data_IF_341955316404
#
_entry.id   IF_341955316404
#
_cell.length_a   1.000
_cell.length_b   1.000
_cell.length_c   1.000
_cell.angle_alpha   90.00
_cell.angle_beta   90.00
_cell.angle_gamma   90.00
#
_symmetry.space_group_name_H-M   'P 1'
#
loop_
_entity.id
_entity.type
_entity.pdbx_description
1 polymer ?
#
# COMPACT_ATOMS: atom_id res chain seq x y z
N UNK A 1 18.28 26.50 -0.14
CA UNK A 1 17.88 25.58 -0.17
C UNK A 1 18.50 24.27 -1.02
N UNK A 2 18.99 23.17 -0.48
CA UNK A 2 20.39 22.61 -0.98
C UNK A 2 18.74 21.40 -1.41
N UNK A 3 19.00 21.19 -2.84
CA UNK A 3 18.46 20.35 -3.49
C UNK A 3 19.54 18.74 -3.18
N UNK A 4 18.46 18.07 -2.09
CA UNK A 4 19.44 16.56 -2.16
C UNK A 4 18.83 15.99 -3.37
N UNK A 5 19.89 15.36 -3.56
CA UNK A 5 19.93 14.42 -4.93
C UNK A 5 19.11 13.37 -4.32
N UNK A 6 18.51 12.82 -5.26
CA UNK A 6 17.69 11.47 -5.22
C UNK A 6 18.41 10.24 -4.78
N UNK A 7 18.47 9.88 -3.60
CA UNK A 7 19.18 8.76 -3.78
C UNK A 7 18.33 7.01 -4.00
N UNK A 8 18.26 6.93 -5.33
CA UNK A 8 17.18 5.77 -5.82
C UNK A 8 18.02 4.49 -5.59
N UNK A 9 17.54 3.62 -4.62
CA UNK A 9 18.11 2.44 -4.74
C UNK A 9 17.73 1.02 -5.77
N UNK A 10 18.30 1.62 -7.32
CA UNK A 10 18.18 0.23 -8.03
C UNK A 10 18.72 -1.20 -7.62
N UNK A 11 17.26 -2.18 -7.92
CA UNK A 11 17.30 -3.73 -7.33
C UNK A 11 17.91 -3.95 -8.76
N UNK A 12 18.84 -5.39 -8.47
CA UNK A 12 19.17 -6.65 -9.52
C UNK A 12 18.15 -7.28 -9.56
N UNK A 13 17.63 -8.09 -10.75
CA UNK A 13 16.91 -8.83 -10.54
C UNK A 13 16.82 -10.11 -9.42
N UNK A 14 18.05 -10.80 -9.10
CA UNK A 14 18.21 -11.53 -7.86
C UNK A 14 17.96 -10.70 -6.60
N UNK A 15 17.81 -10.08 -6.17
CA UNK A 15 17.57 -8.46 -5.05
C UNK A 15 15.67 -8.44 -5.28
N UNK A 16 15.50 -8.41 -7.05
CA UNK A 16 13.94 -8.08 -6.57
C UNK A 16 12.95 -9.84 -6.54
N UNK A 17 13.89 -10.60 -6.62
CA UNK A 17 13.54 -12.55 -6.44
C UNK A 17 13.16 -12.24 -4.36
N UNK A 18 14.34 -12.01 -3.92
CA UNK A 18 14.67 -11.87 -2.47
C UNK A 18 13.29 -10.93 -1.75
N UNK A 19 13.18 -9.64 -2.54
CA UNK A 19 11.93 -8.82 -2.30
C UNK A 19 10.50 -9.67 -2.22
N UNK A 20 10.41 -10.68 -3.39
CA UNK A 20 9.22 -10.76 -3.78
C UNK A 20 8.78 -12.34 -2.39
N UNK A 21 10.17 -12.89 -1.97
CA UNK A 21 9.94 -13.41 -0.59
C UNK A 21 9.11 -12.80 0.72
N UNK A 22 9.58 -11.61 0.90
CA UNK A 22 9.35 -10.85 1.98
C UNK A 22 7.57 -10.44 1.09
N UNK A 23 7.17 -9.95 0.03
CA UNK A 23 5.88 -9.45 -0.54
C UNK A 23 5.07 -10.62 -0.48
N UNK A 24 5.42 -11.91 -0.49
CA UNK A 24 4.57 -12.95 -0.28
C UNK A 24 4.20 -13.45 0.92
N UNK A 25 5.09 -13.26 1.92
CA UNK A 25 5.14 -13.17 3.41
C UNK A 25 4.01 -11.96 3.91
N UNK A 26 3.99 -11.43 3.33
CA UNK A 26 3.67 -10.41 3.57
C UNK A 26 1.49 -10.26 2.73
N UNK A 27 1.93 -10.45 1.51
CA UNK A 27 0.47 -11.17 1.16
C UNK A 27 -0.28 -12.20 1.67
N UNK A 28 0.10 -13.76 1.98
CA UNK A 28 -0.16 -14.69 2.88
C UNK A 28 -0.77 -14.04 3.90
N UNK A 29 -0.33 -12.82 5.50
CA UNK A 29 -0.27 -12.27 6.38
C UNK A 29 -1.83 -11.69 5.96
N UNK A 30 -1.59 -10.50 5.40
CA UNK A 30 -2.74 -10.15 4.90
C UNK A 30 -3.99 -10.65 4.36
N UNK A 31 -3.67 -11.68 3.74
CA UNK A 31 -4.74 -12.94 3.31
C UNK A 31 -5.69 -13.47 4.78
N UNK A 32 -4.42 -14.02 5.84
CA UNK A 32 -5.39 -14.56 7.32
C UNK A 32 -5.39 -13.85 7.99
N UNK A 33 -5.27 -12.10 7.73
CA UNK A 33 -6.31 -11.14 8.67
C UNK A 33 -7.68 -10.96 8.18
N UNK A 34 -7.22 -10.82 6.52
CA UNK A 34 -8.80 -10.60 6.19
C UNK A 34 -9.87 -11.46 6.70
N UNK A 35 -9.38 -12.76 6.63
CA UNK A 35 -10.35 -14.14 6.90
C UNK A 35 -10.83 -13.92 8.77
N UNK A 36 -9.31 -13.11 9.74
CA UNK A 36 -9.83 -13.05 10.94
C UNK A 36 -10.86 -11.82 11.26
N UNK A 37 -10.70 -10.95 10.21
CA UNK A 37 -11.99 -9.84 10.34
C UNK A 37 -13.59 -9.94 10.71
N UNK A 38 -13.66 -9.98 12.12
CA UNK A 38 -14.94 -9.97 11.87
C UNK A 38 -15.52 -9.20 12.92
N UNK A 39 -16.75 -8.92 13.63
CA UNK A 39 -17.45 -8.02 14.46
C UNK A 39 -17.39 -8.77 16.13
N UNK A 40 -16.56 -8.18 17.06
CA UNK A 40 -16.35 -8.38 18.09
C UNK A 40 -14.83 -8.48 18.43
N UNK A 41 -13.63 -8.82 17.16
CA UNK A 41 -12.07 -8.75 17.30
C UNK A 41 -11.68 -7.45 17.48
N UNK A 42 -11.11 -7.42 18.25
CA UNK A 42 -10.35 -6.03 18.41
C UNK A 42 -8.89 -6.06 17.52
N UNK A 43 -8.55 -4.52 16.81
CA UNK A 43 -7.50 -4.31 16.55
C UNK A 43 -6.26 -5.06 17.07
N UNK A 44 -5.99 -5.24 18.34
CA UNK A 44 -4.92 -5.73 18.76
C UNK A 44 -4.42 -7.35 18.82
N UNK A 45 -5.96 -8.39 18.37
CA UNK A 45 -6.33 -9.33 18.06
C UNK A 45 -4.98 -9.54 16.86
N UNK A 46 -5.66 -9.14 15.78
CA UNK A 46 -4.85 -8.41 14.28
C UNK A 46 -3.81 -8.50 13.97
N UNK A 47 -2.93 -7.21 15.09
CA UNK A 47 -1.62 -7.03 15.07
C UNK A 47 -0.82 -8.41 15.92
N UNK A 48 -1.63 -8.77 17.35
CA UNK A 48 -0.74 -10.20 17.38
C UNK A 48 -0.39 -11.29 16.36
N UNK A 49 -1.92 -11.54 15.84
CA UNK A 49 -1.75 -12.39 14.97
C UNK A 49 -0.91 -12.49 13.37
N UNK A 50 -0.95 -11.05 13.27
CA UNK A 50 0.32 -10.44 12.00
C UNK A 50 1.81 -10.74 12.78
N UNK A 51 1.81 -10.26 13.90
CA UNK A 51 3.18 -10.64 14.37
C UNK A 51 3.58 -12.38 14.26
N UNK A 52 2.13 -12.91 15.00
CA UNK A 52 2.63 -14.65 15.02
C UNK A 52 2.94 -15.53 13.80
N UNK A 53 1.92 -14.99 12.74
CA UNK A 53 2.26 -15.18 11.21
C UNK A 53 4.00 -15.10 10.65
N UNK A 54 3.86 -13.50 11.21
CA UNK A 54 5.36 -12.83 10.45
C UNK A 54 6.69 -13.98 11.18
N UNK A 55 6.81 -13.75 12.50
CA UNK A 55 7.75 -14.30 12.75
C UNK A 55 7.69 -15.89 13.04
N UNK A 56 6.47 -17.02 12.59
CA UNK A 56 6.65 -18.33 12.52
C UNK A 56 7.53 -18.86 11.12
N UNK A 57 7.83 -18.32 9.88
CA UNK A 57 8.84 -18.16 8.88
C UNK A 57 10.16 -17.61 9.07
N UNK A 58 10.65 -17.16 10.68
CA UNK A 58 11.52 -16.11 10.51
C UNK A 58 11.39 -14.83 9.89
N UNK A 59 10.53 -14.74 9.75
CA UNK A 59 10.49 -13.03 8.96
C UNK A 59 10.71 -12.16 10.24
N UNK A 60 10.72 -10.61 9.88
CA UNK A 60 9.90 -9.42 11.02
C UNK A 60 9.25 -8.21 10.87
N UNK A 61 8.81 -7.96 11.41
CA UNK A 61 7.56 -7.18 11.58
C UNK A 61 8.54 -6.01 10.72
N UNK A 62 7.98 -4.75 9.68
CA UNK A 62 8.87 -3.75 9.42
C UNK A 62 8.41 -2.56 10.05
N UNK A 63 7.46 -3.03 11.10
CA UNK A 63 6.48 -1.70 11.60
C UNK A 63 7.26 -1.54 12.91
N UNK A 64 7.16 -2.16 13.39
CA UNK A 64 7.93 -2.89 14.82
C UNK A 64 9.22 -2.15 15.27
N UNK A 65 8.99 -1.14 15.79
CA UNK A 65 10.10 -0.55 16.45
C UNK A 65 10.14 0.86 15.53
N UNK A 66 10.13 0.86 14.32
CA UNK A 66 10.64 1.95 12.75
C UNK A 66 10.06 3.14 13.63
N UNK A 67 10.96 4.10 14.10
CA UNK A 67 10.60 5.41 14.67
C UNK A 67 9.72 5.61 16.05
N UNK A 68 9.81 4.30 16.56
CA UNK A 68 9.27 4.09 17.50
C UNK A 68 7.70 3.53 17.43
N UNK A 69 7.36 3.24 16.33
CA UNK A 69 6.17 2.67 15.82
C UNK A 69 6.13 1.21 17.21
N UNK A 70 5.13 1.12 17.90
CA UNK A 70 4.30 0.40 18.84
C UNK A 70 4.11 -1.11 18.27
N UNK A 71 3.64 -1.41 17.03
CA UNK A 71 2.89 -2.46 16.94
C UNK A 71 3.39 -3.11 15.46
N UNK A 72 3.17 -4.03 15.22
CA UNK A 72 3.64 -5.00 13.60
C UNK A 72 2.78 -4.63 12.63
N UNK A 73 1.80 -4.41 12.69
CA UNK A 73 0.86 -4.04 11.87
C UNK A 73 0.11 -2.29 11.77
N UNK A 74 -0.47 -1.38 11.07
CA UNK A 74 -1.67 -0.52 11.49
C UNK A 74 -2.78 -1.02 10.99
N UNK A 75 -3.58 -0.43 11.61
CA UNK A 75 -5.44 -1.08 11.85
C UNK A 75 -5.92 0.42 11.99
N UNK A 76 -6.51 0.82 10.71
CA UNK A 76 -7.48 1.95 10.62
C UNK A 76 -8.39 1.79 10.57
N UNK A 77 -9.45 2.52 11.61
CA UNK A 77 -11.18 2.32 10.66
C UNK A 77 -11.66 3.27 10.30
N UNK A 78 -12.46 2.94 9.70
CA UNK A 78 -13.41 4.31 9.33
C UNK A 78 -12.79 5.57 9.01
N UNK A 79 -12.97 6.34 10.14
CA UNK A 79 -12.16 7.62 9.53
C UNK A 79 -10.93 7.84 9.79
N UNK A 80 -10.37 6.74 10.59
CA UNK A 80 -8.88 6.57 10.89
C UNK A 80 -8.15 6.12 9.03
N UNK A 81 -7.09 7.13 8.14
CA UNK A 81 -6.81 6.87 7.02
C UNK A 81 -5.62 5.66 6.82
N UNK A 82 -4.79 6.11 8.01
CA UNK A 82 -3.39 5.14 8.06
C UNK A 82 -2.49 5.37 9.55
N UNK A 83 -1.55 4.42 9.56
CA UNK A 83 -0.55 4.66 10.57
C UNK A 83 -1.83 4.28 12.28
N UNK A 84 -2.78 3.98 11.98
CA UNK A 84 -3.79 3.69 13.64
C UNK A 84 -2.82 2.66 14.24
N UNK A 85 -2.98 3.34 15.49
CA UNK A 85 -2.18 1.97 16.30
C UNK A 85 -3.15 0.88 16.71
N UNK A 86 -2.88 -0.47 16.72
CA UNK A 86 -3.40 -1.13 17.28
C UNK A 86 -4.12 -1.03 18.82
N UNK A 87 -5.08 -1.44 19.08
CA UNK A 87 -5.50 -1.56 20.41
C UNK A 87 -6.91 -2.57 21.14
N UNK A 88 -6.27 -2.79 21.92
CA UNK A 88 -7.60 -4.17 22.74
C UNK A 88 -9.18 -3.51 23.29
N UNK A 89 -8.86 -2.27 22.80
CA UNK A 89 -9.95 -1.40 23.05
C UNK A 89 -10.90 -0.56 21.74
N UNK A 90 -9.84 -0.86 20.50
CA UNK A 90 -10.26 -0.73 19.35
C UNK A 90 -11.29 -2.29 18.97
N UNK A 91 -12.53 -2.58 19.23
CA UNK A 91 -13.03 -3.60 18.70
C UNK A 91 -14.06 -3.62 17.73
N UNK A 92 -13.84 -4.12 16.06
CA UNK A 92 -14.87 -3.81 15.21
C UNK A 92 -16.31 -4.50 15.50
N UNK A 93 -17.16 -3.72 14.63
CA UNK A 93 -18.50 -3.36 14.75
C UNK A 93 -18.96 -4.17 13.21
N UNK A 94 -20.06 -4.64 13.51
CA UNK A 94 -20.78 -4.65 12.09
C UNK A 94 -21.23 -3.03 11.72
N UNK A 95 -20.85 -3.35 10.06
CA UNK A 95 -20.48 -1.57 9.10
C UNK A 95 -19.41 -1.14 9.36
N UNK A 96 -18.38 -1.56 9.95
CA UNK A 96 -17.07 -0.96 10.04
C UNK A 96 -16.52 -1.20 8.87
N UNK A 97 -15.38 0.14 8.43
CA UNK A 97 -14.45 -0.73 7.35
C UNK A 97 -12.99 -0.34 8.21
N UNK A 98 -12.16 -1.44 7.67
CA UNK A 98 -10.66 -1.56 8.25
C UNK A 98 -10.03 -1.40 7.02
N UNK A 99 -8.81 -0.79 7.16
CA UNK A 99 -7.44 -0.88 5.99
C UNK A 99 -6.34 -1.77 7.43
N UNK A 100 -5.77 -2.11 6.87
CA UNK A 100 -4.77 -3.19 7.44
C UNK A 100 -3.72 -3.06 6.48
N UNK A 101 -2.69 -1.97 7.27
CA UNK A 101 -1.24 -2.50 6.48
C UNK A 101 -0.70 -3.00 6.96
N UNK A 102 0.86 -4.15 6.26
CA UNK A 102 1.82 -4.86 6.96
C UNK A 102 3.18 -5.11 6.25
N UNK A 103 4.21 -4.70 6.63
CA UNK A 103 5.37 -4.72 5.95
C UNK A 103 6.00 -5.81 6.84
N UNK A 104 6.47 -6.49 6.08
CA UNK A 104 7.74 -7.28 6.53
C UNK A 104 9.23 -7.75 6.14
N UNK A 105 10.33 -8.01 6.87
CA UNK A 105 11.61 -8.21 6.22
C UNK A 105 11.90 -9.71 6.09
N UNK A 106 12.30 -10.06 5.13
CA UNK A 106 12.85 -11.17 4.99
C UNK A 106 14.25 -11.12 4.39
N UNK A 107 15.65 -11.81 4.74
CA UNK A 107 16.50 -11.63 4.59
C UNK A 107 17.30 -10.26 4.62
N UNK A 108 16.73 -9.17 4.92
CA UNK A 108 17.43 -7.80 5.00
C UNK A 108 16.50 -7.19 3.99
N UNK A 109 15.19 -7.64 3.54
CA UNK A 109 14.41 -6.89 2.40
C UNK A 109 13.13 -6.67 2.59
N UNK A 110 12.15 -5.66 2.33
CA UNK A 110 10.81 -5.26 2.76
C UNK A 110 10.26 -5.60 1.76
N UNK A 111 9.05 -6.10 2.27
CA UNK A 111 7.59 -6.49 1.52
C UNK A 111 6.71 -5.08 2.17
N UNK A 112 5.73 -4.53 1.57
CA UNK A 112 4.65 -3.48 2.19
C UNK A 112 3.50 -3.73 1.26
N UNK A 113 2.52 -3.84 1.65
CA UNK A 113 0.95 -4.15 1.30
C UNK A 113 0.23 -3.50 2.32
N UNK A 114 -1.43 -2.86 1.61
CA UNK A 114 -2.47 -2.54 2.37
C UNK A 114 -3.39 -3.31 2.12
N UNK A 115 -4.17 -3.64 2.89
CA UNK A 115 -6.01 -3.82 2.18
C UNK A 115 -6.76 -3.34 2.98
N UNK A 116 -7.83 -3.41 2.50
CA UNK A 116 -9.23 -2.37 3.29
C UNK A 116 -10.49 -3.47 2.85
N UNK A 117 -10.99 -3.94 4.23
CA UNK A 117 -11.67 -5.22 4.55
C UNK A 117 -13.03 -4.46 5.07
N UNK A 118 -14.61 -4.74 4.49
CA UNK A 118 -15.57 -4.44 5.17
C UNK A 118 -15.29 -5.47 6.20
N UNK A 119 -15.91 -5.00 7.32
CA UNK A 119 -16.33 -5.83 8.68
C UNK A 119 -17.92 -6.08 8.95
N UNK A 120 -18.42 -7.43 8.47
CA UNK A 120 -19.77 -7.95 8.54
C UNK A 120 -20.15 -7.28 7.13
N UNK A 121 -21.59 -6.62 7.00
CA UNK A 121 -22.33 -5.90 6.37
C UNK A 121 -22.04 -5.11 6.65
N UNK A 122 -21.55 -4.31 5.12
CA UNK A 122 -21.32 -2.56 5.11
C UNK A 122 -22.00 -2.32 4.20
N UNK A 123 -22.19 -0.78 4.38
CA UNK A 123 -23.43 0.33 3.45
C UNK A 123 -22.61 0.00 2.09
N UNK A 124 -23.73 0.17 0.84
CA UNK A 124 -22.89 0.19 -0.26
C UNK A 124 -21.48 1.31 -0.69
N UNK A 125 -21.87 2.28 0.05
CA UNK A 125 -21.09 3.46 -0.65
C UNK A 125 -19.64 3.11 0.12
N UNK A 126 -19.50 2.19 0.91
CA UNK A 126 -18.42 1.85 1.71
C UNK A 126 -17.55 0.56 1.03
N UNK A 127 -18.37 -0.19 0.45
CA UNK A 127 -18.22 -1.22 -0.88
C UNK A 127 -17.52 -0.42 -2.08
N UNK A 128 -17.96 0.46 -2.33
CA UNK A 128 -17.32 1.56 -3.23
C UNK A 128 -16.53 2.13 -3.05
N UNK A 129 -16.25 2.77 -2.13
CA UNK A 129 -15.09 3.32 -1.91
C UNK A 129 -13.63 2.61 -1.42
N UNK A 130 -13.97 1.35 -1.53
CA UNK A 130 -12.65 0.24 -1.07
C UNK A 130 -12.56 -0.23 -2.65
N UNK A 131 -13.80 -0.12 -3.59
CA UNK A 131 -13.67 -0.59 -4.85
C UNK A 131 -13.03 0.32 -5.80
N UNK A 132 -13.13 1.77 -5.79
CA UNK A 132 -12.63 3.16 -5.96
C UNK A 132 -11.29 2.69 -5.72
N UNK A 133 -10.35 2.77 -4.66
CA UNK A 133 -9.07 2.51 -4.15
C UNK A 133 -8.44 1.43 -4.65
N UNK A 134 -9.09 0.46 -4.97
CA UNK A 134 -8.69 -0.69 -5.42
C UNK A 134 -8.10 -0.25 -7.51
N UNK A 135 -9.44 -0.25 -7.75
CA UNK A 135 -9.10 0.30 -9.19
C UNK A 135 -8.20 1.34 -9.51
N UNK A 136 -8.01 2.77 -8.29
CA UNK A 136 -6.76 3.29 -8.80
C UNK A 136 -5.93 3.15 -8.65
N UNK A 137 -5.43 1.77 -7.20
CA UNK A 137 -4.15 1.53 -7.35
C UNK A 137 -3.81 0.97 -8.44
N UNK A 138 -4.82 -0.07 -9.06
CA UNK A 138 -4.25 -1.36 -10.40
C UNK A 138 -4.20 -0.08 -11.52
N UNK A 139 -5.03 1.02 -11.99
CA UNK A 139 -4.71 1.80 -12.70
C UNK A 139 -3.37 2.35 -12.80
N UNK A 140 -3.40 2.89 -12.13
CA UNK A 140 -1.80 3.35 -11.53
C UNK A 140 -0.70 2.73 -11.69
N UNK A 141 -0.67 1.53 -11.16
CA UNK A 141 -0.02 0.49 -11.44
C UNK A 141 0.69 0.10 -13.13
N UNK A 142 -0.63 -0.41 -13.98
CA UNK A 142 -1.14 -0.62 -15.32
C UNK A 142 -0.53 0.94 -16.05
N UNK A 143 -0.98 2.32 -16.00
CA UNK A 143 0.01 3.20 -16.28
C UNK A 143 1.09 3.63 -15.85
N UNK A 144 1.77 3.29 -14.96
CA UNK A 144 3.39 2.84 -14.95
C UNK A 144 3.93 2.20 -15.76
N UNK A 145 3.29 0.94 -15.85
CA UNK A 145 3.79 -0.13 -16.68
C UNK A 145 4.31 0.00 -18.66
N UNK A 146 2.94 0.53 -18.49
CA UNK A 146 3.09 1.49 -20.35
C UNK A 146 3.57 2.17 -20.35
N UNK A 147 3.97 3.37 -19.37
CA UNK A 147 5.02 3.97 -19.28
C UNK A 147 6.35 4.12 -19.82
N UNK A 148 6.46 2.78 -18.89
CA UNK A 148 8.02 2.03 -18.40
C UNK A 148 8.49 1.55 -20.13
N UNK A 149 7.44 0.83 -21.05
CA UNK A 149 7.68 -0.11 -22.37
C UNK A 149 7.91 1.15 -22.90
N UNK A 150 7.66 2.56 -22.95
CA UNK A 150 8.13 3.36 -24.16
C UNK A 150 9.51 3.99 -23.71
N UNK A 151 10.35 3.94 -22.89
CA UNK A 151 11.32 4.03 -22.07
C UNK A 151 11.37 5.70 -21.82
N UNK A 152 9.94 6.61 -21.85
CA UNK A 152 9.92 7.46 -21.28
C UNK A 152 9.23 7.77 -19.84
N UNK A 153 8.62 6.95 -19.61
CA UNK A 153 7.64 6.46 -18.29
C UNK A 153 8.08 7.57 -17.02
N UNK A 154 7.92 8.39 -16.47
CA UNK A 154 7.98 9.17 -15.47
C UNK A 154 7.33 8.76 -14.04
N UNK A 155 7.49 8.78 -13.05
CA UNK A 155 6.60 7.99 -11.66
C UNK A 155 5.37 9.12 -11.88
N UNK A 156 5.53 10.36 -11.87
CA UNK A 156 3.78 10.69 -12.03
C UNK A 156 3.08 10.51 -12.78
N UNK A 157 3.70 9.52 -14.37
CA UNK A 157 2.36 8.96 -14.73
C UNK A 157 1.38 8.08 -13.81
N UNK A 158 1.90 7.56 -12.99
CA UNK A 158 1.28 6.35 -11.65
C UNK A 158 0.55 7.42 -11.09
N UNK A 159 0.74 8.62 -10.33
CA UNK A 159 0.34 9.60 -9.72
C UNK A 159 -1.17 10.05 -10.71
N UNK A 160 -0.84 10.42 -11.59
CA UNK A 160 -2.07 11.06 -12.76
C UNK A 160 -2.99 10.39 -12.95
N UNK A 161 -2.64 8.71 -13.68
CA UNK A 161 -3.70 8.06 -13.14
C UNK A 161 -4.45 7.62 -12.00
N UNK A 162 -3.85 7.03 -10.89
CA UNK A 162 -4.49 7.01 -9.69
C UNK A 162 -5.57 8.04 -9.70
N UNK A 163 -5.24 9.35 -9.46
CA UNK A 163 -5.98 10.40 -9.63
C UNK A 163 -7.25 10.57 -10.79
N UNK A 164 -7.06 10.66 -11.55
CA UNK A 164 -8.20 10.17 -12.77
C UNK A 164 -8.96 9.08 -12.39
N UNK A 165 -8.42 8.22 -12.71
CA UNK A 165 -9.66 6.81 -12.00
C UNK A 165 -10.42 7.32 -10.60
N UNK A 166 -9.61 7.74 -9.76
CA UNK A 166 -10.90 8.39 -8.23
C UNK A 166 -11.64 9.16 -8.91
N UNK A 167 -10.93 10.59 -9.34
CA UNK A 167 -12.13 11.64 -10.82
C UNK A 167 -13.24 10.87 -11.29
N UNK A 168 -13.03 10.22 -12.07
CA UNK A 168 -13.76 9.42 -12.76
C UNK A 168 -14.72 9.09 -11.68
N UNK A 169 -14.29 8.13 -11.26
CA UNK A 169 -15.81 7.48 -10.48
C UNK A 169 -16.42 7.94 -9.47
N UNK A 170 -16.21 9.25 -9.26
CA UNK A 170 -17.43 9.83 -8.16
C UNK A 170 -16.36 11.24 -7.66
N UNK A 171 -16.96 11.53 -6.52
CA UNK A 171 -16.86 13.01 -5.88
C UNK A 171 -15.72 12.17 -4.52
N UNK A 172 -14.89 11.45 -4.28
CA UNK A 172 -13.92 11.47 -3.36
C UNK A 172 -12.79 12.21 -3.70
N UNK A 173 -12.80 12.25 -1.74
CA UNK A 173 -11.23 12.80 -1.07
C UNK A 173 -9.99 11.89 -1.59
N UNK A 174 -8.64 12.50 -2.20
CA UNK A 174 -7.39 12.10 -2.27
C UNK A 174 -7.05 12.95 -1.57
N UNK A 175 -6.15 12.04 -0.45
CA UNK A 175 -5.33 12.52 0.63
C UNK A 175 -3.93 12.70 -0.13
N UNK A 176 -4.04 14.10 0.79
CA UNK A 176 -2.45 14.79 0.08
C UNK A 176 -1.44 14.63 1.47
N UNK A 177 -0.11 14.43 1.56
CA UNK A 177 0.43 14.73 2.17
C UNK A 177 0.97 13.08 2.78
N UNK A 178 0.71 12.62 2.61
CA UNK A 178 0.54 10.76 2.51
C UNK A 178 0.94 10.32 1.33
N UNK A 179 1.93 8.81 0.82
CA UNK A 179 1.71 8.43 -0.58
C UNK A 179 2.57 7.46 -0.27
N UNK A 180 3.17 6.64 -1.53
CA UNK A 180 3.44 5.72 -1.92
C UNK A 180 5.13 6.06 -1.93
N UNK A 181 6.27 5.07 -2.09
CA UNK A 181 7.75 5.15 -1.67
C UNK A 181 8.47 4.44 -2.18
N UNK A 182 9.72 4.57 -2.80
CA UNK A 182 10.69 3.33 -2.77
C UNK A 182 10.61 2.32 -1.91
N UNK A 183 10.66 1.61 -1.89
CA UNK A 183 11.05 0.20 -0.79
C UNK A 183 12.30 -0.91 -1.07
N UNK A 184 13.16 -1.44 -0.47
CA UNK A 184 14.13 -2.33 -0.82
C UNK A 184 14.80 -2.47 0.90
N UNK A 185 16.12 -2.21 1.18
CA UNK A 185 16.73 -2.49 1.60
C UNK A 185 15.64 -1.84 3.67
N UNK A 186 15.65 -0.71 3.00
CA UNK A 186 14.91 0.30 4.02
C UNK A 186 13.29 0.27 3.27
N UNK A 187 12.25 -0.02 4.44
CA UNK A 187 10.68 0.44 4.49
C UNK A 187 10.74 1.83 3.32
N UNK A 188 10.86 2.97 3.72
CA UNK A 188 10.64 4.11 2.98
C UNK A 188 12.04 4.38 2.30
N UNK A 189 11.98 4.90 1.04
CA UNK A 189 13.24 4.95 0.13
C UNK A 189 13.03 6.14 -0.52
N UNK A 190 13.60 6.89 -1.56
CA UNK A 190 13.81 7.64 -2.51
C UNK A 190 12.65 6.83 -3.53
N UNK A 191 12.10 6.94 -4.44
CA UNK A 191 11.24 8.29 -4.74
C UNK A 191 9.87 8.49 -3.47
N UNK A 192 9.55 9.64 -3.56
CA UNK A 192 7.99 10.16 -2.41
C UNK A 192 7.70 9.54 -3.91
N UNK A 193 6.12 9.10 -4.02
CA UNK A 193 5.38 8.67 -4.76
C UNK A 193 3.67 8.58 -4.42
N UNK A 194 3.58 10.22 -4.97
CA UNK A 194 2.77 11.19 -4.70
C UNK A 194 0.90 10.27 -5.44
N UNK A 195 -0.22 10.38 -4.68
CA UNK A 195 -1.52 9.96 -5.26
C UNK A 195 -2.05 10.89 -6.64
N UNK A 196 -1.04 12.55 -6.22
CA UNK A 196 -1.78 13.33 -7.16
C UNK A 196 -0.32 13.95 -8.18
N UNK A 197 -0.66 13.90 -9.24
CA UNK A 197 0.48 15.19 -10.02
C UNK A 197 0.10 14.83 -11.38
N UNK A 198 0.89 16.02 -11.91
CA UNK A 198 0.68 16.09 -13.60
C UNK A 198 1.30 15.06 -14.25
N UNK A 199 1.53 14.41 -15.24
CA UNK A 199 1.91 13.18 -15.90
C UNK A 199 3.16 13.91 -16.49
N UNK A 200 4.40 12.75 -16.72
CA UNK A 200 6.04 12.99 -17.05
C UNK A 200 6.59 13.85 -16.26
N UNK A 201 5.98 13.82 -14.78
CA UNK A 201 7.28 14.23 -14.01
C UNK A 201 8.04 13.22 -12.92
N UNK A 202 9.17 13.43 -12.61
CA UNK A 202 9.61 12.34 -11.16
C UNK A 202 10.76 11.95 -12.12
N UNK A 203 11.07 10.67 -10.86
CA UNK A 203 12.23 10.03 -11.95
C UNK A 203 11.23 9.38 -12.83
N UNK A 204 12.53 8.52 -13.44
CA UNK A 204 11.95 7.57 -15.04
C UNK A 204 11.88 6.35 -14.25
N UNK A 205 10.58 5.56 -14.94
CA UNK A 205 10.29 4.32 -14.61
C UNK A 205 11.36 3.04 -15.52
N UNK A 206 12.34 2.72 -14.66
CA UNK A 206 13.11 1.95 -15.11
C UNK A 206 13.56 0.73 -14.50
N UNK A 207 14.17 -0.49 -14.98
CA UNK A 207 14.29 -1.58 -14.45
C UNK A 207 15.20 -1.57 -13.19
N UNK A 208 15.01 -2.19 -11.95
CA UNK A 208 15.08 -2.27 -10.89
C UNK A 208 14.80 -1.02 -10.01
N UNK A 209 13.90 -0.20 -10.93
CA UNK A 209 12.53 0.88 -9.85
C UNK A 209 12.08 -0.39 -8.98
N UNK A 210 11.65 -0.14 -7.88
CA UNK A 210 10.69 -1.14 -6.66
C UNK A 210 10.03 0.19 -5.95
N UNK A 211 8.98 0.12 -5.83
CA UNK A 211 8.52 1.75 -5.26
C UNK A 211 6.44 0.52 -4.53
N UNK A 212 6.36 1.04 -3.13
CA UNK A 212 5.33 1.07 -2.86
C UNK A 212 4.13 2.26 -3.74
N UNK A 213 2.98 1.07 -3.76
CA UNK A 213 1.82 2.73 -4.89
C UNK A 213 0.70 2.39 -3.68
N UNK A 214 0.27 3.40 -3.43
CA UNK A 214 -0.87 3.32 -1.74
C UNK A 214 -1.61 4.61 -2.24
N UNK A 215 -2.79 4.60 -2.68
CA UNK A 215 -3.66 5.50 -2.90
C UNK A 215 -4.58 5.26 -1.47
N UNK A 216 -4.80 6.17 -1.24
CA UNK A 216 -5.78 6.74 0.52
C UNK A 216 -6.92 7.77 -0.33
N UNK A 217 -7.96 7.09 0.05
CA UNK A 217 -9.65 7.52 -0.62
C UNK A 217 -9.93 7.89 0.62
N UNK A 218 -11.08 9.16 0.46
CA UNK A 218 -12.09 8.97 1.50
C UNK A 218 -13.12 9.58 0.91
N UNK A 219 -14.36 9.31 1.54
CA UNK A 219 -15.86 9.53 1.10
C UNK A 219 -16.07 11.13 1.40
N UNK A 220 -15.48 11.85 2.13
CA UNK A 220 -15.35 13.39 2.02
C UNK A 220 -14.18 14.00 1.55
N UNK A 221 -14.00 14.73 2.90
CA UNK A 221 -12.88 15.76 2.48
C UNK A 221 -11.38 14.99 2.51
N UNK A 222 -10.29 15.46 1.41
CA UNK A 222 -9.06 15.17 1.35
C UNK A 222 -8.15 15.54 2.56
N UNK A 223 -8.91 16.18 3.46
CA UNK A 223 -7.71 17.10 4.66
C UNK A 223 -7.79 16.01 5.62
N UNK A 224 -6.31 15.84 6.24
CA UNK A 224 -6.33 15.19 7.50
C UNK A 224 -5.95 15.77 8.41
N UNK A 225 -5.80 15.08 9.91
CA UNK A 225 -5.60 15.46 10.91
C UNK A 225 -4.54 14.23 11.81
N UNK A 226 -3.51 14.40 12.11
CA UNK A 226 -2.67 13.69 13.14
C UNK A 226 -3.18 13.77 15.03
N UNK A 227 -3.64 12.47 15.07
CA UNK A 227 -3.95 12.38 16.75
C UNK A 227 -2.71 12.49 17.99
N UNK A 228 -2.83 12.63 19.20
CA UNK A 228 -2.26 12.83 19.87
C UNK A 228 -1.23 11.95 20.11
N UNK A 229 -1.36 10.52 19.76
CA UNK A 229 -0.40 9.31 19.72
C UNK A 229 0.94 9.61 18.83
N UNK A 230 0.62 10.62 17.98
CA UNK A 230 1.68 10.87 17.16
C UNK A 230 1.91 9.71 15.44
N UNK A 231 0.63 9.53 15.19
CA UNK A 231 0.04 8.18 14.44
C UNK A 231 -0.39 8.38 13.93
N UNK A 232 -1.70 7.97 14.26
CA UNK A 232 -2.75 7.77 13.43
C UNK A 232 -3.20 9.34 12.88
N UNK A 233 -3.55 8.72 11.87
CA UNK A 233 -4.30 9.65 10.95
C UNK A 233 -5.70 9.78 10.54
N UNK A 234 -6.11 10.72 10.63
CA UNK A 234 -7.47 10.85 10.88
C UNK A 234 -7.95 12.29 9.70
N UNK A 235 -9.66 11.77 9.17
CA UNK A 235 -10.38 12.54 8.08
C UNK A 235 -10.80 14.06 9.49
N UNK A 236 -10.59 15.09 9.03
CA UNK A 236 -10.56 15.99 9.23
C UNK A 236 -12.41 16.29 9.40
N UNK A 237 -13.21 15.62 8.40
CA UNK A 237 -14.83 15.76 8.26
C UNK A 237 -15.38 14.76 8.79
N UNK A 238 -14.49 13.24 9.59
CA UNK A 238 -14.74 12.22 10.04
C UNK A 238 -15.76 11.16 8.79
N UNK A 239 -15.00 11.72 7.38
CA UNK A 239 -15.58 10.45 6.62
C UNK A 239 -14.90 9.52 6.73
N UNK A 240 -15.34 8.45 5.86
CA UNK A 240 -14.51 7.08 6.11
C UNK A 240 -13.47 7.15 5.08
N UNK A 241 -12.47 6.74 5.21
CA UNK A 241 -11.45 6.40 4.42
C UNK A 241 -10.97 4.75 3.96
N UNK A 242 -10.54 4.66 2.62
CA UNK A 242 -10.03 3.57 2.52
C UNK A 242 -8.40 3.49 2.17
N UNK A 243 -7.85 2.81 2.27
CA UNK A 243 -6.13 2.39 2.01
C UNK A 243 -5.55 1.33 1.44
N UNK A 244 -5.27 1.14 0.15
CA UNK A 244 -5.18 -0.20 -0.59
C UNK A 244 -3.48 -0.15 -0.96
N UNK A 245 -2.65 -0.97 -0.79
CA UNK A 245 -1.39 -0.91 -0.98
C UNK A 245 -0.73 -2.28 -2.14
N UNK A 246 0.58 -1.96 -2.64
CA UNK A 246 0.93 -3.08 -3.39
C UNK A 246 2.69 -2.59 -3.70
N UNK A 247 3.60 -3.49 -3.00
CA UNK A 247 4.82 -3.02 -3.38
C UNK A 247 4.89 -3.61 -5.17
N UNK A 248 5.56 -2.90 -5.89
CA UNK A 248 5.44 -2.94 -7.41
C UNK A 248 7.05 -3.06 -7.84
N UNK A 249 7.65 -4.24 -8.48
CA UNK A 249 9.11 -3.64 -8.96
C UNK A 249 8.66 -3.40 -10.68
N UNK A 250 9.53 -2.88 -11.16
CA UNK A 250 9.54 -2.30 -12.67
C UNK A 250 10.89 -3.41 -12.90
N UNK A 251 10.63 -3.88 -14.75
CA UNK A 251 11.84 -5.05 -14.76
C UNK A 251 11.50 -4.22 -16.46
N UNK A 252 12.78 -5.33 -16.79
CA UNK A 252 12.64 -4.79 -18.48
C UNK A 252 11.83 -5.49 -19.17
N UNK A 253 10.76 -6.40 -18.99
CA UNK A 253 9.56 -6.82 -20.28
C UNK A 253 8.52 -6.34 -19.71
N UNK A 254 8.25 -5.73 -18.13
CA UNK A 254 7.32 -5.15 -17.93
C UNK A 254 7.20 -5.19 -15.95
N UNK A 255 5.98 -5.23 -15.52
CA UNK A 255 6.43 -5.19 -13.86
C UNK A 255 5.57 -6.41 -12.94
N UNK A 256 6.45 -6.18 -11.72
CA UNK A 256 6.19 -7.99 -11.15
C UNK A 256 5.63 -7.16 -9.75
N UNK A 257 4.11 -7.23 -9.63
CA UNK A 257 3.77 -6.84 -8.30
C UNK A 257 3.73 -8.06 -6.59
N UNK A 258 4.85 -7.76 -6.38
CA UNK A 258 5.79 -8.48 -5.66
C UNK A 258 4.95 -8.83 -4.17
N UNK A 259 3.58 -8.00 -3.98
CA UNK A 259 2.73 -8.49 -3.13
C UNK A 259 1.17 -9.24 -3.17
N UNK A 260 1.55 -9.54 -5.09
CA UNK A 260 0.07 -9.93 -5.50
C UNK A 260 0.70 -11.61 -4.83
N UNK A 261 -0.07 -12.84 -4.69
CA UNK A 261 0.15 -14.27 -5.32
C UNK A 261 0.26 -14.42 -6.79
N UNK A 262 -0.41 -13.89 -7.47
CA UNK A 262 -0.47 -14.19 -9.19
C UNK A 262 0.67 -13.15 -9.73
N UNK A 263 1.82 -12.69 -9.27
CA UNK A 263 2.46 -11.30 -9.77
C UNK A 263 1.36 -9.86 -10.35
N UNK A 264 0.34 -10.28 -10.08
CA UNK A 264 -0.73 -8.93 -10.74
C UNK A 264 -1.15 -9.15 -11.90
N UNK A 265 -1.03 -10.90 -11.98
CA UNK A 265 -1.58 -11.16 -14.22
C UNK A 265 -2.94 -10.98 -14.02
N UNK A 266 -3.81 -11.15 -12.86
CA UNK A 266 -5.17 -11.07 -13.40
C UNK A 266 -5.92 -9.97 -13.10
N UNK A 267 -4.84 -8.86 -13.25
CA UNK A 267 -5.25 -7.34 -13.03
C UNK A 267 -4.03 -6.83 -14.06
N UNK A 268 -3.54 -7.32 -14.64
CA UNK A 268 -2.59 -6.34 -15.25
C UNK A 268 -1.82 -7.17 -17.01
N UNK A 269 -2.73 -8.36 -17.02
CA UNK A 269 -2.26 -9.25 -18.15
C UNK A 269 -1.00 -8.95 -18.53
N UNK A 270 -0.74 -8.76 -19.91
CA UNK A 270 0.30 -8.58 -20.68
C UNK A 270 1.35 -7.80 -20.40
N UNK A 271 0.78 -6.87 -19.00
CA UNK A 271 2.02 -5.97 -18.75
C UNK A 271 2.81 -6.31 -17.19
N UNK A 272 2.74 -7.85 -17.06
CA UNK A 272 3.10 -8.62 -16.04
C UNK A 272 4.69 -8.93 -17.14
N UNK A 273 5.50 -8.79 -15.92
CA UNK A 273 6.85 -9.51 -16.25
C UNK A 273 7.46 -11.14 -16.59
N UNK A 274 7.49 -11.58 -17.28
CA UNK A 274 7.59 -13.16 -17.34
C UNK A 274 8.36 -13.75 -15.79
N UNK A 275 9.14 -13.21 -15.48
CA UNK A 275 9.58 -13.76 -14.38
C UNK A 275 8.45 -13.64 -12.90
N UNK A 276 7.62 -13.14 -12.90
CA UNK A 276 6.25 -13.38 -12.16
C UNK A 276 5.66 -14.90 -12.88
N UNK A 277 6.05 -15.35 -13.53
CA UNK A 277 5.88 -16.79 -13.86
C UNK A 277 7.03 -18.37 -12.88
N UNK A 278 8.16 -17.51 -12.60
CA UNK A 278 8.78 -18.59 -11.96
C UNK A 278 8.58 -18.43 -10.34
#
# INVERSE_FOLDING_TARGET
>A
MRTSLLQIQYKTGEQITKMRAAGLLVASTLARLREAVAPGVSTAELDGLAEELIRAVGGVPSFLGYHGYPASICTSVNEQVVHAIPSPKQVLRDGDLISIDCGAIVDGWHGDSAITVPVGEVAPPLRRLTAVAEDAMWSGIAAGARAAATGRGRLTDISHEIATTIRQAGKYGIVEGYGGHGIGTEMHQDPDVPNLGRPGKGPRLVPGLVLAIEPMVTLGSRHTAELADGWTVVTRDGSVAAHVEHTVAFCDDGVWVLTAFDGGRDRLGDLVSARAAS
#
